data_IF_322928057140
#
_entry.id   IF_322928057140
#
_cell.length_a   1.000
_cell.length_b   1.000
_cell.length_c   1.000
_cell.angle_alpha   90.00
_cell.angle_beta   90.00
_cell.angle_gamma   90.00
#
_symmetry.space_group_name_H-M   'P 1'
#
loop_
_entity.id
_entity.type
_entity.pdbx_description
1 polymer ?
#
# COMPACT_ATOMS: atom_id res chain seq x y z
N UNK A 1 -9.08 -22.19 22.93
CA UNK A 1 -8.66 -21.50 21.46
C UNK A 1 -9.39 -20.39 20.98
N UNK A 2 -9.15 -18.88 21.03
CA UNK A 2 -9.19 -18.01 20.70
C UNK A 2 -10.21 -17.80 19.35
N UNK A 3 -11.46 -17.21 19.02
CA UNK A 3 -12.07 -17.29 18.07
C UNK A 3 -10.98 -15.61 16.78
N UNK A 4 -11.15 -16.24 16.17
CA UNK A 4 -10.23 -15.37 15.07
C UNK A 4 -11.20 -14.81 13.61
N UNK A 5 -12.39 -15.27 13.13
CA UNK A 5 -12.55 -15.23 12.05
C UNK A 5 -14.21 -16.04 12.20
N UNK A 6 -14.99 -15.36 12.11
CA UNK A 6 -16.42 -15.68 11.44
C UNK A 6 -16.79 -15.78 10.56
N UNK A 7 -17.67 -16.69 9.59
CA UNK A 7 -18.22 -16.40 8.45
C UNK A 7 -19.37 -16.22 8.44
N UNK A 8 -20.49 -15.72 8.13
CA UNK A 8 -21.51 -15.37 7.89
C UNK A 8 -22.20 -15.39 6.77
N UNK A 9 -23.04 -16.29 6.20
CA UNK A 9 -23.18 -16.16 4.67
C UNK A 9 -25.30 -16.49 4.57
N UNK A 10 -25.73 -16.25 3.13
CA UNK A 10 -27.59 -16.66 3.39
C UNK A 10 -27.74 -17.89 3.93
N UNK A 11 -27.30 -19.20 4.11
CA UNK A 11 -27.76 -20.22 4.38
C UNK A 11 -26.23 -20.70 5.79
N UNK A 12 -26.93 -21.40 6.64
CA UNK A 12 -25.82 -22.19 7.62
C UNK A 12 -24.82 -22.83 7.21
N UNK A 13 -25.25 -23.36 5.88
CA UNK A 13 -23.63 -24.08 5.20
C UNK A 13 -22.34 -23.31 4.93
N UNK A 14 -22.94 -21.65 4.82
CA UNK A 14 -22.00 -20.59 4.92
C UNK A 14 -21.43 -20.05 5.58
N UNK A 15 -21.87 -20.34 6.56
CA UNK A 15 -21.81 -19.76 8.17
C UNK A 15 -20.15 -20.84 8.65
N UNK A 16 -19.40 -20.33 9.39
CA UNK A 16 -18.56 -20.91 10.33
C UNK A 16 -17.69 -20.57 11.05
N UNK A 17 -17.38 -20.78 12.23
CA UNK A 17 -16.09 -20.50 13.23
C UNK A 17 -14.85 -20.58 12.91
N UNK A 18 -13.80 -20.10 12.81
CA UNK A 18 -12.74 -20.61 13.39
C UNK A 18 -11.77 -20.02 14.31
N UNK A 19 -11.01 -21.03 15.08
CA UNK A 19 -10.53 -20.16 16.62
C UNK A 19 -8.89 -20.75 16.03
N UNK A 20 -8.55 -20.02 17.46
CA UNK A 20 -7.32 -21.17 17.57
C UNK A 20 -6.52 -22.41 17.56
N UNK A 21 -5.91 -23.22 17.03
CA UNK A 21 -6.12 -24.53 16.99
C UNK A 21 -4.99 -25.05 17.89
N UNK A 22 -4.23 -23.98 18.50
CA UNK A 22 -2.98 -24.56 19.50
C UNK A 22 -2.69 -23.08 20.56
N UNK A 23 -2.02 -23.51 21.21
CA UNK A 23 -1.99 -22.62 22.99
C UNK A 23 -0.68 -21.87 22.04
N UNK A 24 -0.77 -20.39 22.84
CA UNK A 24 0.21 -19.38 22.40
C UNK A 24 1.87 -20.01 22.98
N UNK A 25 2.62 -19.50 21.57
CA UNK A 25 4.03 -20.12 22.14
C UNK A 25 4.71 -18.89 23.01
N UNK A 26 3.99 -17.60 22.74
CA UNK A 26 4.33 -16.11 23.76
C UNK A 26 3.61 -15.49 23.76
N UNK A 27 3.08 -15.06 25.07
CA UNK A 27 2.17 -13.80 24.92
C UNK A 27 2.65 -13.10 25.89
N UNK A 28 3.88 -12.66 25.73
CA UNK A 28 4.90 -11.51 26.37
C UNK A 28 5.24 -10.52 25.19
N UNK A 29 5.70 -10.89 24.10
CA UNK A 29 7.14 -10.52 23.13
C UNK A 29 6.13 -9.63 22.44
N UNK A 30 6.46 -7.92 23.11
CA UNK A 30 5.50 -7.33 21.71
C UNK A 30 5.88 -7.39 20.51
N UNK A 31 4.31 -7.02 19.58
CA UNK A 31 4.22 -7.40 18.38
C UNK A 31 3.53 -6.24 17.88
N UNK A 32 4.55 -5.84 16.51
CA UNK A 32 3.87 -4.84 15.66
C UNK A 32 3.08 -5.54 14.41
N UNK A 33 2.21 -5.15 13.69
CA UNK A 33 1.94 -5.67 12.11
C UNK A 33 2.23 -4.35 11.29
N UNK A 34 2.81 -4.31 10.43
CA UNK A 34 2.74 -4.04 9.09
C UNK A 34 1.71 -3.83 7.99
N UNK A 35 0.78 -2.86 7.56
CA UNK A 35 -0.40 -2.97 6.74
C UNK A 35 -0.26 -2.26 6.29
N UNK A 36 -0.63 -1.97 4.45
CA UNK A 36 -1.12 -1.00 3.60
C UNK A 36 -2.39 -1.38 2.40
N UNK A 37 -2.36 -0.76 1.81
CA UNK A 37 -3.38 -0.56 0.80
C UNK A 37 -3.85 -2.02 0.16
N UNK A 38 -2.45 -2.69 -0.15
CA UNK A 38 -2.59 -3.86 -0.27
C UNK A 38 -2.90 -5.28 0.67
N UNK A 39 -2.96 -5.14 1.94
CA UNK A 39 -3.27 -6.05 2.72
C UNK A 39 -4.46 -6.58 2.45
N UNK A 40 -4.97 -7.66 2.13
CA UNK A 40 -6.36 -7.91 1.55
C UNK A 40 -6.67 -8.98 2.44
N UNK A 41 -7.98 -9.46 2.31
CA UNK A 41 -8.44 -11.23 2.45
C UNK A 41 -7.88 -11.64 3.62
N UNK A 42 -7.65 -13.08 3.77
CA UNK A 42 -6.53 -13.33 4.93
C UNK A 42 -5.75 -12.67 5.79
N UNK A 43 -5.29 -11.65 5.39
CA UNK A 43 -3.81 -10.78 5.93
C UNK A 43 -4.67 -9.47 6.45
N UNK A 44 -5.86 -9.36 5.98
CA UNK A 44 -7.01 -8.29 6.80
C UNK A 44 -7.66 -9.12 8.22
N UNK A 45 -7.61 -10.53 7.79
CA UNK A 45 -8.06 -11.22 8.93
C UNK A 45 -7.39 -11.82 9.98
N UNK A 46 -6.08 -11.31 9.47
CA UNK A 46 -5.10 -12.00 10.49
C UNK A 46 -4.74 -10.31 11.45
N UNK A 47 -4.29 -9.20 10.59
CA UNK A 47 -3.97 -7.82 11.28
C UNK A 47 -5.26 -7.72 11.97
N UNK A 48 -6.14 -7.70 11.42
CA UNK A 48 -7.46 -6.92 12.74
C UNK A 48 -7.73 -8.11 13.35
N UNK A 49 -7.78 -9.42 13.45
CA UNK A 49 -7.67 -10.14 14.49
C UNK A 49 -6.51 -10.07 15.51
N UNK A 50 -5.62 -9.72 15.55
CA UNK A 50 -4.50 -9.08 16.29
C UNK A 50 -4.80 -7.67 16.82
N UNK A 51 -5.46 -7.24 16.42
CA UNK A 51 -5.63 -5.52 16.26
C UNK A 51 -7.15 -5.83 17.70
N UNK A 52 -8.14 -7.04 16.93
CA UNK A 52 -9.19 -6.84 18.16
C UNK A 52 -9.34 -7.72 19.27
N UNK A 53 -8.22 -8.75 19.25
CA UNK A 53 -7.70 -9.17 20.77
C UNK A 53 -6.54 -8.34 21.21
N UNK A 54 -6.43 -7.50 20.98
CA UNK A 54 -5.22 -6.27 21.31
C UNK A 54 -3.85 -6.92 21.83
N UNK A 55 -3.79 -8.10 21.02
CA UNK A 55 -2.43 -8.42 20.68
C UNK A 55 -1.47 -7.78 20.00
N UNK A 56 -1.42 -7.19 19.13
CA UNK A 56 -0.62 -6.33 18.52
C UNK A 56 -0.93 -4.96 17.98
N UNK A 57 -0.23 -4.46 18.04
CA UNK A 57 -0.05 -2.93 17.06
C UNK A 57 0.16 -3.20 15.92
N UNK A 58 -1.03 -2.45 15.26
CA UNK A 58 -1.19 -2.51 13.64
C UNK A 58 -0.61 -0.84 13.41
N UNK A 59 0.46 -0.85 12.11
CA UNK A 59 0.86 0.17 11.88
C UNK A 59 1.12 0.17 10.56
N UNK A 60 0.94 1.47 9.66
CA UNK A 60 0.97 1.63 8.44
C UNK A 60 0.25 2.00 7.57
N UNK A 61 -0.84 1.68 6.63
CA UNK A 61 -2.25 2.17 6.05
C UNK A 61 -2.82 1.69 5.81
N UNK A 62 -4.47 2.27 6.37
CA UNK A 62 -5.32 1.24 5.88
C UNK A 62 -5.28 0.39 4.80
N UNK A 63 -6.20 -1.20 5.12
CA UNK A 63 -5.74 -2.21 4.16
C UNK A 63 -7.36 -1.79 3.30
N UNK A 64 -7.35 -2.83 2.44
CA UNK A 64 -7.71 -3.30 0.72
C UNK A 64 -9.32 -3.01 1.22
N UNK A 65 -10.31 -4.07 2.41
CA UNK A 65 -11.14 -3.84 2.95
C UNK A 65 -12.15 -5.23 2.21
N UNK A 66 -11.30 -6.55 1.90
CA UNK A 66 -12.03 -7.40 1.10
C UNK A 66 -12.59 -8.52 2.24
N UNK A 67 -13.32 -7.84 2.44
CA UNK A 67 -14.17 -8.50 3.43
C UNK A 67 -15.42 -10.19 2.68
N UNK A 68 -15.28 -10.31 1.96
CA UNK A 68 -16.00 -11.23 1.01
C UNK A 68 -15.27 -12.96 1.05
N UNK A 69 -16.05 -13.99 1.23
CA UNK A 69 -15.63 -15.18 1.12
C UNK A 69 -15.91 -15.40 -0.10
N UNK A 70 -15.10 -16.07 -1.11
CA UNK A 70 -15.59 -16.69 -2.29
C UNK A 70 -14.88 -18.64 -2.20
N UNK A 71 -15.86 -19.16 -2.71
CA UNK A 71 -15.54 -20.85 -2.88
C UNK A 71 -15.35 -21.51 -4.58
N UNK A 72 -14.24 -21.58 -4.66
CA UNK A 72 -13.72 -22.30 -6.05
C UNK A 72 -15.44 -23.15 -6.15
N UNK A 73 -15.34 -23.28 -7.30
CA UNK A 73 -16.51 -25.02 -8.04
C UNK A 73 -16.64 -25.17 -9.36
N UNK A 74 -15.61 -26.53 -9.42
CA UNK A 74 -15.29 -27.12 -10.24
C UNK A 74 -16.28 -27.34 -11.47
N UNK A 75 -16.16 -26.47 -12.50
CA UNK A 75 -16.85 -26.73 -13.93
C UNK A 75 -16.35 -28.08 -14.80
N UNK A 76 -17.41 -28.38 -15.79
CA UNK A 76 -17.16 -29.25 -16.90
C UNK A 76 -15.84 -28.14 -17.73
N UNK A 77 -14.97 -29.22 -18.69
CA UNK A 77 -13.76 -29.12 -19.14
C UNK A 77 -12.65 -28.07 -18.82
N UNK A 78 -12.22 -28.38 -17.03
CA UNK A 78 -11.72 -27.38 -16.25
C UNK A 78 -12.08 -26.27 -16.19
N UNK A 79 -13.35 -25.52 -16.32
CA UNK A 79 -13.19 -24.50 -15.92
C UNK A 79 -13.93 -24.21 -14.35
N UNK A 80 -13.23 -22.95 -13.79
CA UNK A 80 -13.84 -22.70 -12.13
C UNK A 80 -14.45 -21.85 -12.09
N UNK A 81 -15.79 -21.67 -11.63
CA UNK A 81 -16.10 -20.49 -10.92
C UNK A 81 -15.78 -20.03 -9.57
N UNK A 82 -15.73 -19.57 -9.58
CA UNK A 82 -15.48 -18.47 -8.31
C UNK A 82 -16.93 -18.02 -7.51
N UNK A 83 -17.37 -18.19 -6.59
CA UNK A 83 -18.69 -17.72 -6.10
C UNK A 83 -18.84 -17.20 -4.83
N UNK A 84 -19.17 -15.97 -4.52
CA UNK A 84 -19.36 -15.66 -3.13
C UNK A 84 -20.34 -15.69 -2.31
N UNK A 85 -20.08 -16.66 -1.12
CA UNK A 85 -21.35 -17.13 -0.26
C UNK A 85 -21.23 -16.38 1.25
N UNK A 86 -20.18 -15.84 1.62
CA UNK A 86 -20.58 -15.30 2.77
C UNK A 86 -19.55 -13.50 2.78
N UNK A 87 -20.11 -12.97 4.11
CA UNK A 87 -18.65 -12.06 4.85
C UNK A 87 -18.14 -12.82 5.74
N UNK A 88 -16.96 -11.92 5.78
CA UNK A 88 -16.21 -12.59 7.26
C UNK A 88 -16.45 -11.51 8.18
N UNK A 89 -16.42 -11.74 9.57
CA UNK A 89 -16.03 -10.70 11.05
C UNK A 89 -15.33 -11.23 11.99
N UNK A 90 -14.35 -10.10 11.84
CA UNK A 90 -13.05 -10.22 13.28
C UNK A 90 -13.70 -10.58 14.66
N UNK A 91 -12.71 -10.46 15.74
CA UNK A 91 -12.87 -11.05 16.75
C UNK A 91 -14.16 -9.92 17.35
N UNK A 92 -13.54 -8.50 17.08
CA UNK A 92 -14.64 -7.21 17.69
C UNK A 92 -16.05 -7.48 17.63
N UNK A 93 -16.76 -8.48 16.25
CA UNK A 93 -17.66 -8.57 15.41
C UNK A 93 -18.46 -7.47 13.90
N UNK A 94 -17.27 -6.79 13.85
CA UNK A 94 -16.99 -5.95 12.70
C UNK A 94 -16.93 -6.29 11.58
N UNK A 95 -17.41 -6.24 10.51
CA UNK A 95 -17.08 -6.75 9.12
C UNK A 95 -16.19 -5.50 8.32
N UNK A 96 -14.86 -5.61 7.78
CA UNK A 96 -14.18 -5.18 7.09
C UNK A 96 -14.47 -4.82 5.51
N UNK A 97 -15.36 -5.38 5.10
CA UNK A 97 -15.91 -5.04 3.87
C UNK A 97 -15.88 -3.50 3.59
N UNK A 98 -15.35 -3.08 2.54
CA UNK A 98 -15.17 -1.31 1.91
C UNK A 98 -16.68 -1.22 1.03
N UNK A 99 -16.72 -2.07 -0.11
CA UNK A 99 -17.29 -1.79 -1.00
C UNK A 99 -18.84 -2.59 -0.25
N UNK A 100 -19.84 -1.12 -0.80
CA UNK A 100 -21.08 -1.72 -0.84
C UNK A 100 -21.96 -2.55 -2.20
N UNK A 101 -21.80 -3.54 -2.46
CA UNK A 101 -22.59 -4.13 -3.13
C UNK A 101 -24.13 -4.17 -2.91
N UNK A 102 -24.96 -4.02 -2.44
CA UNK A 102 -25.98 -3.74 -2.15
C UNK A 102 -26.49 -2.07 -2.89
N UNK A 103 -26.09 -1.27 -2.59
CA UNK A 103 -25.91 0.08 -2.90
C UNK A 103 -25.23 0.64 -4.25
N UNK A 104 -26.18 0.53 -5.08
CA UNK A 104 -24.92 1.40 -6.61
C UNK A 104 -25.98 2.73 -6.52
N UNK A 105 -25.14 3.39 -6.95
CA UNK A 105 -25.25 4.91 -7.72
C UNK A 105 -26.01 5.05 -8.82
N UNK A 106 -26.43 5.50 -10.08
CA UNK A 106 -27.07 6.39 -10.80
C UNK A 106 -26.50 5.14 -11.78
N UNK A 107 -25.10 5.32 -12.41
CA UNK A 107 -24.39 4.88 -13.04
C UNK A 107 -24.25 3.16 -12.96
N UNK A 108 -24.61 2.55 -11.79
CA UNK A 108 -24.40 0.99 -11.11
C UNK A 108 -23.14 0.92 -10.44
N UNK A 109 -22.61 1.63 -10.39
CA UNK A 109 -21.04 1.19 -9.53
C UNK A 109 -21.46 1.40 -8.61
N UNK A 110 -21.15 0.06 -7.49
CA UNK A 110 -20.12 -0.30 -5.95
C UNK A 110 -19.51 0.72 -5.78
N UNK A 111 -19.66 1.92 -4.50
CA UNK A 111 -19.02 2.53 -4.19
C UNK A 111 -18.32 1.57 -2.89
N UNK A 112 -17.76 2.43 -2.00
CA UNK A 112 -17.03 1.98 -0.64
C UNK A 112 -17.75 3.23 0.09
N UNK A 113 -17.86 2.25 1.69
CA UNK A 113 -19.03 2.64 2.15
C UNK A 113 -17.93 4.37 2.80
N UNK A 114 -19.33 5.43 2.88
CA UNK A 114 -18.45 6.67 3.68
C UNK A 114 -18.32 6.33 5.48
N UNK A 115 -16.75 6.93 5.41
CA UNK A 115 -16.57 6.53 7.47
C UNK A 115 -17.51 6.76 7.87
N UNK A 116 -18.32 7.94 7.51
CA UNK A 116 -20.04 8.47 8.16
C UNK A 116 -21.02 7.69 8.46
N UNK A 117 -20.97 6.64 7.52
CA UNK A 117 -21.82 5.20 7.90
C UNK A 117 -21.48 4.47 8.33
N UNK A 118 -19.64 4.19 9.00
CA UNK A 118 -19.29 2.66 9.62
C UNK A 118 -19.98 2.97 10.61
N UNK A 119 -19.96 1.51 11.47
CA UNK A 119 -20.50 1.81 12.84
C UNK A 119 -19.13 1.31 13.65
N UNK A 120 -19.66 1.87 15.38
CA UNK A 120 -18.31 1.23 15.95
C UNK A 120 -18.42 0.46 16.56
N UNK A 121 -17.57 -0.99 16.80
CA UNK A 121 -17.10 -1.77 17.86
C UNK A 121 -16.09 -1.66 18.61
N UNK A 122 -16.07 -2.54 19.33
CA UNK A 122 -14.47 -2.56 20.34
C UNK A 122 -13.43 -3.43 20.51
N UNK A 123 -12.27 -3.30 20.53
CA UNK A 123 -11.24 -4.33 20.85
C UNK A 123 -11.83 -4.69 22.08
N UNK A 124 -11.06 -6.26 22.40
CA UNK A 124 -11.24 -7.10 23.71
C UNK A 124 -10.97 -6.19 24.96
N UNK A 125 -9.97 -4.78 24.79
CA UNK A 125 -9.40 -4.18 25.83
C UNK A 125 -10.64 -3.28 26.03
N UNK A 126 -11.04 -2.47 24.58
CA UNK A 126 -12.03 -2.20 24.49
C UNK A 126 -11.75 -0.51 24.15
N UNK A 127 -11.03 -0.85 23.08
CA UNK A 127 -10.41 0.40 22.48
C UNK A 127 -12.00 0.42 20.98
N UNK A 128 -12.06 1.64 20.49
CA UNK A 128 -12.72 2.17 19.20
C UNK A 128 -12.15 1.44 18.34
N UNK A 129 -12.84 0.59 17.24
CA UNK A 129 -12.70 0.07 16.26
C UNK A 129 -13.72 0.35 15.20
N UNK A 130 -13.70 0.18 13.70
CA UNK A 130 -14.67 0.61 12.81
C UNK A 130 -14.64 -0.62 11.61
N UNK A 131 -15.67 -0.87 11.21
CA UNK A 131 -16.22 -1.21 10.10
C UNK A 131 -16.23 -1.02 9.06
N UNK A 132 -16.41 -1.50 7.85
CA UNK A 132 -16.68 -0.51 6.24
C UNK A 132 -15.59 0.19 5.42
N UNK A 133 -14.58 -0.03 6.16
CA UNK A 133 -13.34 0.02 5.50
C UNK A 133 -11.92 -0.37 5.15
N UNK A 134 -12.08 -1.86 5.61
CA UNK A 134 -10.76 -2.43 5.77
C UNK A 134 -10.70 -2.20 7.28
N UNK A 135 -8.88 -3.29 7.65
CA UNK A 135 -8.86 -2.59 9.32
C UNK A 135 -7.77 -1.00 9.04
N UNK A 136 -7.97 -0.35 9.92
CA UNK A 136 -7.15 1.01 10.19
C UNK A 136 -6.42 0.67 11.31
N UNK A 137 -5.26 1.57 10.76
CA UNK A 137 -4.04 0.89 11.78
C UNK A 137 -4.41 1.86 13.16
N UNK A 138 -3.96 1.23 13.99
CA UNK A 138 -4.06 1.93 15.19
C UNK A 138 -2.55 3.10 15.40
N UNK A 139 -1.36 2.64 14.31
CA UNK A 139 -0.56 3.96 13.71
C UNK A 139 -0.31 4.19 12.00
N UNK A 140 -1.20 5.24 12.28
CA UNK A 140 -1.32 5.80 10.40
C UNK A 140 0.57 6.45 9.85
N UNK A 141 0.76 5.76 8.95
CA UNK A 141 1.74 6.11 8.45
C UNK A 141 1.62 6.60 6.76
N UNK A 142 2.58 7.78 6.81
CA UNK A 142 1.70 8.45 5.38
C UNK A 142 3.20 7.71 4.29
N UNK A 143 1.66 6.92 3.46
CA UNK A 143 2.93 6.63 2.05
C UNK A 143 3.14 7.76 1.64
N UNK A 144 4.07 7.86 0.75
CA UNK A 144 4.72 8.93 -0.33
C UNK A 144 4.25 8.40 -1.36
N UNK A 145 3.78 9.61 -2.43
CA UNK A 145 3.33 8.64 -3.65
C UNK A 145 4.60 8.57 -4.76
N UNK A 146 4.00 7.34 -5.44
CA UNK A 146 5.64 7.32 -6.19
C UNK A 146 5.45 8.16 -7.19
N UNK A 147 6.61 8.84 -7.56
CA UNK A 147 6.90 9.72 -8.71
C UNK A 147 6.56 9.43 -9.91
N UNK A 148 5.88 9.82 -10.84
CA UNK A 148 5.37 9.55 -12.01
C UNK A 148 6.80 9.44 -13.22
N UNK A 149 7.79 9.94 -12.97
CA UNK A 149 9.30 9.50 -13.32
C UNK A 149 9.43 7.98 -13.59
N UNK A 150 9.51 7.79 -11.93
CA UNK A 150 9.63 6.25 -11.77
C UNK A 150 8.91 5.49 -12.17
N UNK A 151 7.10 5.35 -12.50
CA UNK A 151 6.50 4.49 -13.34
C UNK A 151 6.59 4.43 -14.44
N UNK A 152 7.21 4.99 -15.09
CA UNK A 152 7.70 5.10 -16.13
C UNK A 152 8.79 4.47 -16.69
N UNK A 153 10.13 5.02 -16.24
CA UNK A 153 11.43 3.77 -16.36
C UNK A 153 11.73 2.56 -15.59
N UNK A 154 10.44 2.38 -15.16
CA UNK A 154 9.90 0.49 -14.66
C UNK A 154 9.18 0.05 -15.87
N UNK A 155 8.20 0.95 -16.32
CA UNK A 155 7.23 0.82 -17.65
C UNK A 155 8.00 0.11 -18.94
N UNK A 156 8.96 1.45 -19.38
CA UNK A 156 9.70 0.75 -20.30
C UNK A 156 11.24 0.16 -19.88
N UNK A 157 11.21 -0.32 -19.11
CA UNK A 157 12.10 -1.42 -18.51
C UNK A 157 13.74 -1.03 -18.13
N UNK A 158 13.90 0.21 -18.11
CA UNK A 158 15.24 1.00 -18.16
C UNK A 158 15.38 0.30 -16.46
N UNK A 159 15.43 1.06 -15.39
CA UNK A 159 15.28 0.19 -14.41
C UNK A 159 15.56 -1.26 -14.43
N UNK A 160 15.07 -2.18 -15.68
CA UNK A 160 15.43 -3.68 -14.82
C UNK A 160 16.88 -3.94 -16.26
N UNK A 161 16.73 -3.24 -17.60
CA UNK A 161 18.12 -3.51 -17.98
C UNK A 161 19.17 -2.85 -17.54
N UNK A 162 19.32 -1.42 -16.43
CA UNK A 162 20.25 -1.29 -16.06
C UNK A 162 20.87 -1.97 -15.20
N UNK A 163 19.99 -2.53 -14.35
CA UNK A 163 20.47 -3.13 -13.42
C UNK A 163 20.95 -4.58 -14.15
N UNK A 164 20.59 -5.14 -14.99
CA UNK A 164 21.07 -6.47 -15.90
C UNK A 164 22.72 -6.23 -16.61
N UNK A 165 22.94 -5.05 -16.75
CA UNK A 165 23.96 -4.78 -17.22
C UNK A 165 25.19 -4.12 -16.08
N UNK A 166 24.46 -3.73 -15.20
CA UNK A 166 25.79 -3.61 -13.77
C UNK A 166 25.25 -5.10 -13.12
N UNK A 167 24.79 -6.51 -13.32
CA UNK A 167 25.07 -7.40 -12.79
C UNK A 167 26.27 -8.45 -13.75
N UNK A 168 26.18 -7.77 -15.11
CA UNK A 168 27.17 -8.37 -16.18
C UNK A 168 28.21 -8.14 -15.77
N UNK A 169 28.27 -6.72 -15.15
CA UNK A 169 29.55 -6.21 -14.83
C UNK A 169 30.54 -6.19 -13.85
N UNK A 170 29.78 -6.70 -12.38
CA UNK A 170 29.85 -7.01 -11.32
C UNK A 170 29.56 -8.96 -11.13
N UNK A 171 30.55 -9.00 -10.83
CA UNK A 171 30.23 -10.35 -10.02
C UNK A 171 30.02 -10.88 -8.77
N UNK A 172 29.86 -9.65 -8.23
CA UNK A 172 29.59 -9.50 -6.39
C UNK A 172 29.23 -8.22 -6.13
N UNK A 173 28.95 -8.10 -4.88
CA UNK A 173 28.15 -6.55 -4.40
C UNK A 173 28.23 -6.78 -3.17
N UNK A 174 28.19 -5.75 -2.38
CA UNK A 174 27.93 -5.83 -0.92
C UNK A 174 26.59 -6.92 -0.58
N UNK A 175 26.72 -7.03 0.94
CA UNK A 175 25.80 -7.52 1.63
C UNK A 175 24.65 -6.58 1.51
N UNK A 176 23.30 -7.12 0.78
CA UNK A 176 22.05 -6.74 0.98
C UNK A 176 21.99 -5.55 2.34
N UNK A 177 22.43 -6.01 3.25
CA UNK A 177 22.34 -5.05 4.69
C UNK A 177 23.22 -3.73 4.57
N UNK A 178 23.98 -3.85 3.77
CA UNK A 178 24.81 -2.54 3.48
C UNK A 178 25.31 -2.00 1.87
N UNK A 179 24.52 -2.41 1.20
CA UNK A 179 24.78 -2.62 -0.30
C UNK A 179 23.77 -0.72 -0.06
N UNK A 180 24.56 0.50 -1.03
CA UNK A 180 24.30 1.35 -1.26
C UNK A 180 25.17 1.35 -3.12
N UNK A 181 23.63 1.96 -3.59
CA UNK A 181 23.70 2.13 -5.25
C UNK A 181 24.75 3.86 -5.44
N UNK A 182 25.95 3.49 -5.93
CA UNK A 182 26.99 4.38 -5.96
C UNK A 182 26.54 6.21 -6.62
N UNK A 183 27.04 7.57 -6.38
CA UNK A 183 26.87 8.42 -7.53
C UNK A 183 27.45 8.42 -8.67
N UNK A 184 28.44 7.50 -8.50
CA UNK A 184 28.89 7.08 -9.93
C UNK A 184 28.00 6.12 -10.93
N UNK A 185 27.69 5.21 -10.17
CA UNK A 185 26.43 4.00 -10.49
C UNK A 185 25.07 4.80 -10.95
N UNK A 186 24.66 5.87 -10.18
CA UNK A 186 23.58 6.45 -10.52
C UNK A 186 23.83 7.70 -12.03
N UNK A 187 24.95 7.87 -12.23
CA UNK A 187 25.43 8.62 -13.19
C UNK A 187 25.65 8.16 -14.51
N UNK A 188 26.03 6.56 -14.10
CA UNK A 188 25.78 5.81 -15.30
C UNK A 188 24.55 5.15 -15.71
N UNK A 189 23.57 5.20 -14.98
CA UNK A 189 21.97 4.93 -15.62
C UNK A 189 21.50 6.32 -16.25
N UNK A 190 21.55 7.87 -15.24
CA UNK A 190 21.19 8.70 -16.11
C UNK A 190 21.52 8.79 -17.73
N UNK A 191 22.91 8.65 -17.66
CA UNK A 191 23.49 8.52 -19.33
C UNK A 191 22.77 7.46 -20.53
N UNK A 192 22.22 6.54 -19.61
CA UNK A 192 21.37 5.29 -20.34
C UNK A 192 20.32 5.77 -20.49
N UNK A 193 19.42 6.14 -19.62
CA UNK A 193 18.51 6.72 -19.68
C UNK A 193 18.24 7.96 -20.58
N UNK A 194 18.88 9.12 -20.65
CA UNK A 194 19.22 9.98 -22.08
C UNK A 194 19.39 9.36 -23.42
N UNK A 195 20.90 8.36 -23.37
CA UNK A 195 20.94 7.46 -24.48
C UNK A 195 20.10 6.85 -25.11
N UNK A 196 18.92 6.22 -24.40
CA UNK A 196 17.17 5.76 -24.77
C UNK A 196 16.08 6.44 -25.39
N UNK A 197 16.40 7.96 -25.27
CA UNK A 197 15.47 8.82 -25.49
C UNK A 197 14.25 8.98 -24.68
N UNK A 198 14.56 8.58 -23.37
CA UNK A 198 13.25 8.37 -22.44
C UNK A 198 12.50 9.14 -22.32
N UNK A 199 10.77 9.05 -22.70
CA UNK A 199 10.01 10.22 -22.22
C UNK A 199 8.89 9.66 -21.66
N UNK A 200 8.73 10.33 -21.03
CA UNK A 200 7.40 10.11 -20.04
C UNK A 200 6.11 10.85 -19.74
N UNK A 201 5.17 10.81 -19.83
CA UNK A 201 3.75 11.68 -19.53
C UNK A 201 3.52 13.01 -18.98
N UNK A 202 3.34 13.39 -19.91
CA UNK A 202 3.26 15.33 -18.84
C UNK A 202 2.16 15.98 -18.92
N UNK A 203 0.85 15.02 -18.09
CA UNK A 203 -0.27 15.40 -17.29
C UNK A 203 -0.66 16.32 -17.12
N UNK A 204 0.13 17.00 -16.56
CA UNK A 204 0.15 18.92 -16.16
C UNK A 204 -0.07 19.71 -17.08
N UNK A 205 0.76 19.27 -18.23
CA UNK A 205 0.69 20.26 -19.65
C UNK A 205 -0.68 19.55 -20.45
N UNK A 206 -1.19 18.47 -20.94
CA UNK A 206 -2.05 18.05 -20.97
C UNK A 206 -3.02 18.33 -20.20
N UNK A 207 -3.75 18.75 -19.23
CA UNK A 207 -4.45 19.19 -18.50
C UNK A 207 -4.85 20.66 -18.37
N UNK A 208 -3.77 21.30 -18.67
CA UNK A 208 -3.58 22.98 -18.27
C UNK A 208 -3.49 23.58 -20.00
N UNK A 209 -3.34 22.74 -21.15
CA UNK A 209 -3.93 22.96 -22.62
C UNK A 209 -5.67 22.58 -22.56
N UNK A 210 -6.25 22.00 -21.62
CA UNK A 210 -7.18 21.78 -21.59
C UNK A 210 -8.16 22.32 -21.05
N UNK A 211 -7.89 23.42 -20.03
CA UNK A 211 -8.02 24.54 -18.87
C UNK A 211 -7.64 25.57 -19.92
N UNK A 212 -6.98 25.54 -20.93
CA UNK A 212 -6.71 26.89 -21.69
C UNK A 212 -7.99 27.29 -22.94
N UNK A 213 -8.26 25.78 -23.31
CA UNK A 213 -9.07 25.82 -24.36
C UNK A 213 -10.74 25.88 -23.64
N UNK A 214 -10.80 25.39 -21.91
CA UNK A 214 -12.39 26.07 -21.57
C UNK A 214 -12.15 27.32 -21.85
N UNK A 215 -11.24 27.95 -20.93
CA UNK A 215 -11.00 29.12 -20.29
C UNK A 215 -11.11 30.15 -21.56
N UNK A 216 -10.67 30.06 -22.89
CA UNK A 216 -10.84 30.53 -24.08
C UNK A 216 -12.35 30.78 -24.89
N UNK A 217 -12.79 29.63 -24.53
CA UNK A 217 -14.46 29.06 -25.28
C UNK A 217 -15.31 30.24 -23.91
N UNK A 218 -14.84 30.27 -22.75
CA UNK A 218 -15.62 31.30 -21.43
C UNK A 218 -15.09 32.55 -21.42
N UNK A 219 -14.05 33.08 -22.63
CA UNK A 219 -14.15 34.13 -22.86
C UNK A 219 -12.55 34.79 -21.58
N UNK A 220 -12.37 33.91 -20.98
CA UNK A 220 -11.32 34.35 -19.50
C UNK A 220 -9.78 34.75 -20.14
N UNK A 221 -9.55 34.57 -21.70
CA UNK A 221 -8.34 35.01 -21.69
C UNK A 221 -8.03 36.43 -21.48
N UNK A 222 -8.60 37.60 -22.07
CA UNK A 222 -8.10 38.63 -21.72
C UNK A 222 -7.34 39.00 -20.65
N UNK A 223 -7.74 38.24 -19.56
CA UNK A 223 -7.34 38.43 -17.97
C UNK A 223 -6.58 37.63 -17.55
N UNK A 224 -6.68 36.22 -18.05
CA UNK A 224 -5.72 35.28 -17.95
C UNK A 224 -4.30 34.62 -18.41
N UNK A 225 -4.30 35.33 -19.41
CA UNK A 225 -3.06 35.26 -20.60
C UNK A 225 -1.18 34.74 -19.95
N UNK A 226 -1.26 35.84 -18.95
CA UNK A 226 -0.20 36.01 -18.64
C UNK A 226 0.04 35.06 -17.69
N UNK A 227 -1.16 34.72 -16.72
CA UNK A 227 -0.78 33.03 -15.74
C UNK A 227 -0.90 31.73 -16.34
N UNK A 228 -1.46 32.02 -17.49
CA UNK A 228 -1.06 30.82 -18.59
C UNK A 228 0.01 30.53 -19.08
N UNK A 229 0.65 31.47 -19.77
CA UNK A 229 2.05 31.36 -20.34
C UNK A 229 3.12 31.32 -19.16
N UNK A 230 2.63 31.82 -17.78
CA UNK A 230 3.82 31.18 -16.53
C UNK A 230 3.67 30.07 -16.18
N UNK A 231 2.12 29.24 -15.80
CA UNK A 231 2.43 27.90 -15.61
C UNK A 231 2.58 27.31 -16.81
N UNK A 232 2.56 27.68 -18.15
CA UNK A 232 3.14 26.69 -19.50
C UNK A 232 4.85 26.36 -19.04
N UNK A 233 5.67 27.53 -18.94
CA UNK A 233 7.12 27.24 -18.69
C UNK A 233 6.91 26.88 -17.68
N UNK A 234 6.48 27.44 -16.65
CA UNK A 234 7.13 26.60 -15.03
C UNK A 234 6.61 24.80 -14.92
N UNK A 235 5.29 24.44 -15.90
CA UNK A 235 4.74 23.15 -15.71
C UNK A 235 5.66 22.39 -16.80
N UNK A 236 6.63 22.87 -17.67
CA UNK A 236 7.52 22.22 -18.57
C UNK A 236 8.77 20.99 -18.12
N UNK A 237 8.35 19.33 -18.25
CA UNK A 237 9.33 18.66 -17.55
C UNK A 237 11.34 18.71 -17.96
N UNK A 238 11.50 18.46 -17.21
CA UNK A 238 13.02 18.71 -17.24
C UNK A 238 13.76 17.11 -16.69
N UNK A 239 14.04 16.63 -17.92
CA UNK A 239 14.33 15.11 -17.66
C UNK A 239 15.48 15.17 -16.74
N UNK A 240 16.42 16.28 -16.79
CA UNK A 240 17.66 16.53 -16.29
C UNK A 240 17.01 16.89 -14.34
N UNK A 241 16.60 17.63 -14.29
CA UNK A 241 15.99 18.21 -13.36
C UNK A 241 15.38 17.35 -12.13
N UNK A 242 14.67 15.96 -12.63
CA UNK A 242 13.43 15.09 -12.29
C UNK A 242 14.46 14.12 -11.99
N UNK A 243 14.99 13.43 -13.09
CA UNK A 243 16.47 12.72 -12.15
C UNK A 243 16.86 13.17 -11.23
N UNK A 244 17.75 14.17 -11.13
CA UNK A 244 18.30 14.84 -9.77
C UNK A 244 17.23 14.54 -8.66
N UNK A 245 16.22 15.63 -8.71
CA UNK A 245 14.80 15.92 -7.97
C UNK A 245 14.78 14.22 -7.08
N UNK A 246 14.16 13.49 -7.78
CA UNK A 246 13.59 12.00 -7.21
C UNK A 246 15.04 10.67 -7.38
N UNK A 247 16.29 11.19 -7.39
CA UNK A 247 17.28 10.64 -7.78
C UNK A 247 17.39 9.78 -6.13
N UNK A 248 16.66 9.80 -5.17
CA UNK A 248 16.77 8.92 -3.52
C UNK A 248 15.59 7.74 -4.21
N UNK A 249 14.43 7.94 -4.79
CA UNK A 249 13.41 7.13 -4.98
C UNK A 249 14.11 6.02 -6.31
N UNK A 250 14.93 6.90 -7.17
CA UNK A 250 15.22 6.20 -8.64
C UNK A 250 16.51 5.24 -7.90
N UNK A 251 17.12 5.77 -6.69
CA UNK A 251 18.38 4.88 -6.77
C UNK A 251 18.14 3.28 -5.94
N UNK A 252 16.82 3.84 -5.05
CA UNK A 252 16.22 2.77 -4.30
C UNK A 252 15.64 1.74 -4.83
N UNK A 253 14.99 1.51 -6.09
CA UNK A 253 14.07 1.03 -6.95
C UNK A 253 15.03 0.12 -7.67
N UNK A 254 16.65 0.79 -8.19
CA UNK A 254 17.66 0.54 -8.86
C UNK A 254 18.58 -0.58 -7.90
N UNK A 255 18.66 -0.20 -6.41
CA UNK A 255 18.84 -1.04 -5.80
C UNK A 255 18.49 -2.10 -5.05
N UNK A 256 16.92 -2.22 -5.37
CA UNK A 256 16.17 -3.05 -5.43
C UNK A 256 16.28 -4.13 -5.86
N UNK A 257 15.75 -3.75 -7.48
CA UNK A 257 16.30 -4.68 -8.54
C UNK A 257 17.68 -5.52 -8.45
N UNK A 258 18.75 -4.48 -8.59
CA UNK A 258 20.32 -5.08 -8.40
C UNK A 258 20.01 -6.24 -7.55
N UNK A 259 19.74 -5.71 -5.87
CA UNK A 259 20.30 -6.58 -5.01
C UNK A 259 19.53 -8.08 -5.03
N UNK A 260 17.86 -7.99 -5.94
CA UNK A 260 17.10 -9.06 -5.72
C UNK A 260 17.68 -10.21 -6.85
N UNK A 261 18.76 -9.57 -7.53
CA UNK A 261 19.50 -10.61 -8.68
C UNK A 261 20.97 -11.34 -7.79
N UNK A 262 21.36 -10.80 -6.95
CA UNK A 262 22.17 -11.07 -5.83
C UNK A 262 22.00 -11.95 -4.74
N UNK A 263 21.09 -11.97 -4.11
CA UNK A 263 20.13 -12.23 -2.78
C UNK A 263 18.85 -12.67 -2.73
N UNK A 264 18.01 -12.65 -4.50
CA UNK A 264 17.18 -12.68 -4.24
C UNK A 264 15.34 -12.27 -3.51
N UNK A 265 14.66 -12.71 -3.61
CA UNK A 265 13.82 -12.22 -2.56
C UNK A 265 14.11 -11.80 -1.02
N UNK A 266 14.67 -12.64 -0.38
CA UNK A 266 15.08 -12.11 1.01
C UNK A 266 16.03 -10.73 0.96
N UNK A 267 17.02 -10.73 0.16
CA UNK A 267 17.85 -9.25 -0.49
C UNK A 267 17.12 -8.42 -0.75
N UNK A 268 16.16 -8.54 -1.72
CA UNK A 268 15.37 -7.20 -2.29
C UNK A 268 14.52 -6.81 -0.87
N UNK A 269 13.88 -7.74 0.45
CA UNK A 269 13.15 -7.58 1.32
C UNK A 269 14.12 -6.64 2.30
N UNK A 270 15.27 -7.20 2.67
CA UNK A 270 16.23 -6.18 3.65
C UNK A 270 16.63 -5.21 2.70
N UNK A 271 16.73 -4.57 1.54
CA UNK A 271 16.89 -3.25 0.73
C UNK A 271 15.95 -2.69 0.61
N UNK A 272 14.32 -2.95 0.77
CA UNK A 272 13.49 -1.78 0.54
C UNK A 272 13.39 -1.57 2.13
N UNK A 273 13.88 -2.75 3.21
CA UNK A 273 13.41 -2.12 4.96
C UNK A 273 13.97 -1.45 5.04
N UNK A 274 15.25 -0.70 4.46
CA UNK A 274 16.17 0.18 5.34
C UNK A 274 15.82 1.42 5.35
N UNK A 275 14.84 1.81 4.22
CA UNK A 275 14.51 3.32 4.20
C UNK A 275 12.41 3.37 4.50
N UNK A 276 11.91 2.12 5.07
CA UNK A 276 10.60 2.31 4.98
C UNK A 276 10.26 2.48 6.80
N UNK A 277 9.67 3.68 6.56
CA UNK A 277 8.81 4.26 7.22
C UNK A 277 8.14 3.83 8.33
N UNK A 278 7.37 2.63 7.75
CA UNK A 278 6.35 1.84 8.92
C UNK A 278 7.16 0.87 9.68
N UNK A 279 8.53 0.46 9.45
CA UNK A 279 9.42 -0.57 10.09
C UNK A 279 10.07 0.75 11.40
N UNK A 280 10.32 2.03 10.68
CA UNK A 280 10.69 2.68 11.69
C UNK A 280 9.72 2.81 13.10
N UNK A 281 8.69 3.09 12.16
CA UNK A 281 7.79 3.96 13.60
C UNK A 281 7.21 2.02 14.68
N UNK A 282 7.50 1.14 13.61
CA UNK A 282 7.38 -0.03 14.61
C UNK A 282 8.07 -0.35 15.51
N UNK A 283 9.52 0.00 15.06
CA UNK A 283 10.78 -0.26 15.87
C UNK A 283 10.78 0.95 16.98
N UNK A 284 10.66 1.80 17.07
CA UNK A 284 10.08 3.03 18.02
C UNK A 284 9.23 2.87 19.20
N UNK A 285 8.11 1.87 18.50
CA UNK A 285 6.89 0.94 19.66
C UNK A 285 7.56 0.37 20.11
N UNK A 286 8.26 -0.89 19.49
CA UNK A 286 8.75 -2.04 20.45
C UNK A 286 9.67 -1.69 21.30
N UNK A 287 10.55 -0.51 21.37
CA UNK A 287 11.79 -0.31 22.03
C UNK A 287 10.90 0.80 22.97
N UNK A 288 9.47 1.07 23.38
CA UNK A 288 8.96 1.62 24.11
C UNK A 288 8.10 1.12 24.96
N UNK A 289 8.63 0.78 26.00
CA UNK A 289 7.14 -0.38 26.80
C UNK A 289 5.89 -0.01 27.12
N UNK A 290 6.15 1.42 27.69
CA UNK A 290 4.99 2.03 28.23
C UNK A 290 3.78 2.78 27.02
N UNK A 291 4.66 2.98 25.99
CA UNK A 291 3.98 3.58 24.81
C UNK A 291 2.92 2.69 24.25
N UNK A 292 3.95 1.18 24.16
CA UNK A 292 3.41 0.22 23.54
C UNK A 292 2.01 -0.36 24.33
N UNK A 293 2.53 -0.20 25.42
CA UNK A 293 0.92 -0.98 26.60
C UNK A 293 -0.05 0.41 26.35
N UNK A 294 0.39 1.32 26.53
CA UNK A 294 -0.85 2.44 26.30
C UNK A 294 -1.59 2.57 25.07
N UNK A 295 -0.61 2.00 23.94
CA UNK A 295 -1.10 1.85 22.72
C UNK A 295 -2.68 0.61 22.55
N UNK A 296 -2.27 -0.40 23.31
CA UNK A 296 -3.21 -1.42 23.15
C UNK A 296 -4.38 -1.85 24.65
N UNK A 297 -4.43 -0.42 25.61
CA UNK A 297 -5.07 -0.50 26.27
C UNK A 297 -5.98 0.81 26.26
N UNK A 298 -7.59 0.53 26.76
CA UNK A 298 -8.64 1.97 26.56
C UNK A 298 -8.27 2.68 27.48
N UNK A 299 -8.41 4.18 26.29
CA UNK A 299 -8.30 5.31 26.73
C UNK A 299 -9.37 5.59 28.41
N UNK A 300 -8.75 5.68 29.34
CA UNK A 300 -9.94 5.95 30.62
C UNK A 300 -10.80 6.80 30.09
N UNK A 301 -12.08 6.95 29.57
CA UNK A 301 -13.02 7.97 29.58
C UNK A 301 -12.63 8.34 31.09
N UNK A 302 -12.64 10.17 30.57
CA UNK A 302 -12.69 11.07 31.46
C UNK A 302 -13.93 11.63 31.55
#
# INVERSE_FOLDING_TARGET
GKTIVTTQGRTKQAEGTYKTLREPLDTEIPVTVLVNNGTASSSEILAGALQDLDRAVIVGTRTFGKGLVQIPRSLPYGGNLKVTISKYYIPSGRCVQAVDYKQRDEEGYAGRLPDSLTRVFYTEAGREVRDGGGVIPDLTVKLEPIPNILFYLINDNLVFDYATNYCLKHLTVAPAASFVLSDADYNDFKTMVKKADFKYDQQSEKTLKTLKEAADFEGYMENASIEFEALEKKLKHNLDYDLDYFSKDIKNVISVEIIKRYYYQCGSIIQQLKDDDGLREAVKILNDPERYKGMLSASVKR
#
